data_IF_565570939987
#
_entry.id   IF_565570939987
#
_cell.length_a   1.000
_cell.length_b   1.000
_cell.length_c   1.000
_cell.angle_alpha   90.00
_cell.angle_beta   90.00
_cell.angle_gamma   90.00
#
_symmetry.space_group_name_H-M   'P 1'
#
loop_
_entity.id
_entity.type
_entity.pdbx_description
1 polymer ?
#
# COMPACT_ATOMS: atom_id res chain seq x y z
N UNK A 1 -90.20 -1.66 25.66
CA UNK A 1 -88.77 -1.90 26.19
C UNK A 1 -87.99 -0.72 26.04
N UNK A 2 -87.66 -0.23 27.75
CA UNK A 2 -86.52 -0.95 28.37
C UNK A 2 -84.93 -0.06 28.67
N UNK A 3 -84.73 0.96 28.38
CA UNK A 3 -83.29 1.58 29.38
C UNK A 3 -82.12 1.01 28.73
N UNK A 4 -80.85 1.73 29.37
CA UNK A 4 -80.20 2.73 29.95
C UNK A 4 -79.14 3.12 29.66
N UNK A 5 -78.37 3.91 29.39
CA UNK A 5 -77.29 5.13 30.22
C UNK A 5 -76.06 5.10 30.08
N UNK A 6 -74.91 6.02 30.26
CA UNK A 6 -74.05 6.05 30.65
C UNK A 6 -72.61 5.80 29.80
N UNK A 7 -72.42 7.27 29.71
CA UNK A 7 -70.37 7.27 29.28
C UNK A 7 -69.86 6.43 30.37
N UNK A 8 -68.27 6.51 30.17
CA UNK A 8 -67.65 7.65 29.65
C UNK A 8 -66.02 6.63 29.30
N UNK A 9 -64.53 7.11 29.11
CA UNK A 9 -63.09 7.12 28.87
C UNK A 9 -62.75 6.17 27.57
N UNK A 10 -61.53 6.52 27.11
CA UNK A 10 -60.69 5.98 26.49
C UNK A 10 -59.68 7.11 26.17
N UNK A 11 -58.55 7.68 27.65
CA UNK A 11 -56.75 7.14 27.42
C UNK A 11 -56.58 8.07 26.44
N UNK A 12 -55.67 8.90 26.70
CA UNK A 12 -54.76 10.05 26.40
C UNK A 12 -53.53 8.76 26.36
N UNK A 13 -52.95 8.21 25.09
CA UNK A 13 -51.23 7.66 25.66
C UNK A 13 -50.46 9.05 25.58
N UNK A 14 -50.15 9.06 26.75
CA UNK A 14 -48.74 9.89 26.63
C UNK A 14 -47.79 8.91 26.52
N UNK A 15 -46.56 9.15 25.17
CA UNK A 15 -45.49 8.41 25.48
C UNK A 15 -44.52 9.20 25.69
N UNK A 16 -44.14 8.39 26.81
CA UNK A 16 -42.74 9.37 27.93
C UNK A 16 -41.74 8.86 26.84
N UNK A 17 -40.79 9.59 26.06
CA UNK A 17 -39.64 9.44 25.98
C UNK A 17 -38.50 9.37 27.49
N UNK A 18 -38.50 8.52 27.50
CA UNK A 18 -37.20 7.99 28.73
C UNK A 18 -35.80 8.35 27.97
N UNK A 19 -34.76 9.58 27.56
CA UNK A 19 -33.86 9.02 27.67
C UNK A 19 -33.09 8.68 28.57
N UNK A 20 -32.31 7.48 28.07
CA UNK A 20 -31.41 6.66 28.91
C UNK A 20 -30.23 6.94 28.40
N UNK A 21 -29.47 7.87 29.80
CA UNK A 21 -27.78 8.28 29.54
C UNK A 21 -27.15 7.39 30.31
N UNK A 22 -26.37 6.16 29.30
CA UNK A 22 -25.65 5.59 29.80
C UNK A 22 -24.53 6.03 30.26
N UNK A 23 -23.69 5.75 30.74
CA UNK A 23 -22.26 6.20 31.27
C UNK A 23 -21.20 5.76 30.41
N UNK A 24 -20.16 6.22 29.69
CA UNK A 24 -19.65 5.80 28.42
C UNK A 24 -18.20 4.76 29.48
N UNK A 25 -18.77 3.57 28.60
CA UNK A 25 -17.90 2.26 29.24
C UNK A 25 -16.31 2.80 28.93
N UNK A 26 -15.42 2.86 30.03
CA UNK A 26 -14.23 3.09 29.58
C UNK A 26 -13.68 1.89 29.08
N UNK A 27 -12.74 2.01 27.87
CA UNK A 27 -12.23 1.83 26.50
C UNK A 27 -10.75 1.07 26.99
N UNK A 28 -10.83 0.00 27.87
CA UNK A 28 -9.35 -0.66 28.08
C UNK A 28 -8.13 -0.02 26.65
N UNK A 29 -7.50 0.63 26.86
CA UNK A 29 -6.37 1.22 26.23
C UNK A 29 -5.75 -0.22 25.70
N UNK A 30 -5.99 -0.82 24.84
CA UNK A 30 -5.12 -1.53 23.64
C UNK A 30 -4.59 -0.87 22.64
N UNK A 31 -3.30 -1.13 23.03
CA UNK A 31 -1.85 -0.25 22.22
C UNK A 31 -2.16 -0.66 20.78
N UNK A 32 -3.09 0.14 19.99
CA UNK A 32 -3.03 0.03 18.67
C UNK A 32 -1.48 1.06 18.69
N UNK A 33 -0.28 0.52 18.14
CA UNK A 33 1.04 1.29 17.62
C UNK A 33 0.40 0.98 16.04
N UNK A 34 0.02 2.63 15.88
CA UNK A 34 -0.01 2.45 14.13
C UNK A 34 1.34 1.81 13.45
N UNK A 35 1.02 0.97 12.88
CA UNK A 35 1.93 0.28 11.87
C UNK A 35 2.98 1.73 10.82
N UNK A 36 3.94 1.94 11.85
CA UNK A 36 4.92 3.22 10.98
C UNK A 36 4.80 2.79 10.22
N UNK A 37 4.38 4.28 9.14
CA UNK A 37 4.35 4.44 7.93
C UNK A 37 5.89 4.84 7.38
N UNK A 38 6.11 3.93 6.83
CA UNK A 38 7.81 4.47 6.87
C UNK A 38 7.75 5.42 5.25
N UNK A 39 8.17 6.31 5.58
CA UNK A 39 8.43 7.67 4.05
C UNK A 39 9.00 6.62 2.75
N UNK A 40 8.07 6.89 1.83
CA UNK A 40 8.55 6.74 0.39
C UNK A 40 9.86 6.88 0.02
N UNK A 41 10.96 6.56 -0.25
CA UNK A 41 12.28 6.92 -0.84
C UNK A 41 11.86 7.37 -2.43
N UNK A 42 12.22 8.33 -2.91
CA UNK A 42 12.69 8.55 -4.35
C UNK A 42 13.80 8.07 -5.35
N UNK A 43 13.39 7.57 -6.35
CA UNK A 43 14.37 7.41 -7.54
C UNK A 43 14.06 7.70 -8.76
N UNK A 44 14.50 8.97 -9.06
CA UNK A 44 14.51 9.63 -10.49
C UNK A 44 15.19 8.20 -11.19
N UNK A 45 14.22 7.97 -12.26
CA UNK A 45 14.13 7.35 -13.74
C UNK A 45 15.66 8.07 -14.38
N UNK A 46 16.82 7.39 -14.87
CA UNK A 46 17.50 8.45 -15.56
C UNK A 46 17.97 7.63 -16.84
N UNK A 47 17.39 6.72 -17.60
CA UNK A 47 17.23 5.98 -18.62
C UNK A 47 16.34 4.85 -18.89
N UNK A 48 16.05 4.55 -20.33
CA UNK A 48 15.40 3.50 -20.08
C UNK A 48 16.33 2.19 -21.27
N UNK A 49 16.52 1.46 -21.09
CA UNK A 49 17.28 0.41 -22.00
C UNK A 49 16.93 0.33 -22.88
N UNK A 50 17.46 0.32 -24.19
CA UNK A 50 16.63 0.59 -25.53
C UNK A 50 16.83 -0.75 -25.92
N UNK A 51 16.86 -2.15 -25.20
CA UNK A 51 16.89 -3.30 -25.55
C UNK A 51 15.28 -3.99 -25.17
N UNK A 52 15.48 -3.66 -23.89
CA UNK A 52 13.89 -4.12 -23.37
C UNK A 52 13.50 -3.21 -22.59
N UNK A 53 13.76 -2.24 -22.59
CA UNK A 53 13.10 -1.42 -21.89
C UNK A 53 13.00 -1.49 -20.69
N UNK A 54 13.70 -1.74 -19.97
CA UNK A 54 14.04 -2.27 -18.57
C UNK A 54 14.28 -0.26 -18.02
N UNK A 55 14.25 -0.09 -16.79
CA UNK A 55 13.76 1.13 -16.33
C UNK A 55 15.07 1.40 -14.75
N UNK A 56 16.17 2.11 -15.95
CA UNK A 56 17.28 2.36 -14.65
C UNK A 56 17.16 3.55 -13.79
N UNK A 57 17.20 3.45 -12.42
CA UNK A 57 17.41 4.67 -11.67
C UNK A 57 18.39 5.50 -11.09
N UNK A 58 18.34 6.19 -10.08
CA UNK A 58 19.55 6.81 -9.43
C UNK A 58 19.79 6.25 -7.90
N UNK A 59 18.96 5.27 -8.05
CA UNK A 59 18.95 4.42 -6.57
C UNK A 59 20.04 3.61 -6.52
N UNK A 60 20.95 3.71 -5.47
CA UNK A 60 22.02 3.30 -5.30
C UNK A 60 22.18 1.90 -4.40
N UNK A 61 22.66 0.64 -4.84
CA UNK A 61 22.33 -0.24 -3.98
C UNK A 61 22.72 0.29 -2.38
N UNK A 62 23.76 1.27 -1.81
CA UNK A 62 23.64 1.44 -1.11
C UNK A 62 22.88 1.92 -0.37
N UNK A 63 21.69 2.75 -0.87
CA UNK A 63 20.57 3.51 -0.75
C UNK A 63 19.64 2.20 -0.75
N UNK A 64 19.51 1.60 -0.85
CA UNK A 64 18.67 0.44 -0.95
C UNK A 64 18.70 -0.23 0.01
N UNK A 65 19.62 -0.65 0.57
CA UNK A 65 20.36 -1.26 1.87
C UNK A 65 20.15 -0.77 3.21
N UNK A 66 20.09 0.87 3.07
CA UNK A 66 19.73 2.06 3.81
C UNK A 66 18.44 1.65 4.67
N UNK A 67 17.49 1.11 3.79
CA UNK A 67 16.32 1.45 3.71
C UNK A 67 15.66 -0.23 4.28
N UNK A 68 16.77 -1.21 4.19
CA UNK A 68 16.24 -2.40 4.45
C UNK A 68 16.26 -3.09 3.13
N UNK A 69 16.60 -2.72 1.56
CA UNK A 69 16.37 -3.65 1.04
C UNK A 69 17.50 -4.47 0.99
N UNK A 70 17.99 -5.71 0.82
CA UNK A 70 18.79 -6.06 0.38
C UNK A 70 18.73 -7.22 -1.02
N UNK A 71 19.44 -7.72 -1.13
CA UNK A 71 19.64 -8.74 -2.51
C UNK A 71 18.66 -10.30 -1.94
N UNK A 72 17.06 -10.71 -2.36
CA UNK A 72 16.99 -11.42 -2.32
C UNK A 72 15.66 -10.68 -1.14
N UNK A 73 15.81 -9.34 -0.91
CA UNK A 73 14.50 -8.37 -0.60
C UNK A 73 13.22 -8.84 -1.93
N UNK A 74 12.34 -8.96 -0.85
CA UNK A 74 10.91 -8.46 -2.14
C UNK A 74 10.42 -7.12 -1.42
N UNK A 75 10.62 -5.83 -2.21
CA UNK A 75 9.60 -4.72 -1.98
C UNK A 75 8.69 -3.85 -3.11
N UNK A 76 8.32 -3.09 -2.89
CA UNK A 76 7.04 -2.23 -3.40
C UNK A 76 7.77 -0.82 -4.15
N UNK A 77 7.88 -0.74 -5.17
CA UNK A 77 8.23 0.46 -5.62
C UNK A 77 6.51 0.85 -6.11
N UNK A 78 6.43 2.52 -6.59
CA UNK A 78 5.23 2.74 -6.86
C UNK A 78 5.91 4.27 -7.88
N UNK A 79 4.62 3.89 -8.69
CA UNK A 79 4.68 4.96 -10.00
C UNK A 79 2.96 5.36 -10.43
N UNK A 80 2.51 6.37 -10.22
CA UNK A 80 1.29 6.92 -10.32
C UNK A 80 0.57 6.33 -9.40
N UNK A 81 -0.60 5.56 -10.41
CA UNK A 81 -1.59 4.72 -8.81
C UNK A 81 -0.93 3.24 -9.30
N UNK A 82 -0.29 3.32 -9.57
CA UNK A 82 0.47 1.97 -10.22
C UNK A 82 1.76 1.21 -8.73
N UNK A 83 1.46 -0.02 -8.17
CA UNK A 83 2.31 -0.58 -7.53
C UNK A 83 2.96 -1.81 -7.98
N UNK A 84 4.51 -1.88 -7.78
CA UNK A 84 5.19 -2.89 -8.67
C UNK A 84 5.76 -3.58 -7.62
N UNK A 85 5.42 -4.95 -7.39
CA UNK A 85 6.52 -5.76 -6.04
C UNK A 85 7.37 -6.77 -7.16
N UNK A 86 9.01 -6.21 -6.91
CA UNK A 86 9.81 -6.94 -7.31
C UNK A 86 10.91 -7.29 -6.42
N UNK A 87 10.84 -8.53 -6.64
CA UNK A 87 12.43 -9.29 -6.03
C UNK A 87 13.81 -8.45 -6.53
N UNK A 88 14.91 -7.84 -5.46
CA UNK A 88 15.84 -7.66 -5.95
C UNK A 88 16.61 -9.30 -6.21
N UNK A 89 16.81 -9.56 -7.23
CA UNK A 89 17.59 -11.07 -7.46
C UNK A 89 19.40 -10.65 -7.98
N UNK A 90 19.74 -11.60 -8.34
CA UNK A 90 20.98 -11.39 -9.02
C UNK A 90 20.80 -11.67 -10.61
N UNK A 91 19.62 -12.53 -10.82
CA UNK A 91 19.47 -12.76 -12.61
C UNK A 91 18.10 -13.01 -12.75
N UNK A 92 17.26 -12.43 -14.16
CA UNK A 92 16.30 -12.33 -14.78
C UNK A 92 15.02 -14.09 -14.53
N UNK A 93 16.19 -15.40 -14.42
CA UNK A 93 15.43 -16.23 -13.65
C UNK A 93 15.75 -16.45 -12.04
N UNK A 94 15.70 -15.67 -11.61
CA UNK A 94 15.29 -15.51 -10.04
C UNK A 94 13.72 -15.77 -9.88
N UNK A 95 12.89 -15.13 -10.88
CA UNK A 95 11.59 -14.92 -10.54
C UNK A 95 10.90 -15.99 -12.13
N UNK A 96 9.61 -16.23 -11.72
CA UNK A 96 8.98 -16.65 -12.90
C UNK A 96 8.79 -15.54 -14.65
N UNK A 97 9.03 -16.12 -15.23
CA UNK A 97 8.81 -15.32 -16.74
C UNK A 97 7.34 -14.35 -16.82
N UNK A 98 7.51 -13.10 -17.11
CA UNK A 98 6.43 -12.39 -16.72
C UNK A 98 6.34 -11.32 -15.27
N UNK A 99 7.12 -11.79 -13.88
CA UNK A 99 7.29 -11.26 -13.27
C UNK A 99 8.14 -10.24 -12.81
N UNK A 100 8.20 -9.57 -11.77
CA UNK A 100 8.66 -8.39 -11.55
C UNK A 100 10.54 -8.29 -11.19
N UNK A 101 11.17 -8.36 -11.63
CA UNK A 101 12.83 -8.40 -11.07
C UNK A 101 13.45 -6.90 -10.56
N UNK A 102 14.26 -6.99 -10.03
CA UNK A 102 15.43 -5.93 -9.36
C UNK A 102 16.49 -5.94 -9.50
N UNK A 103 17.74 -5.49 -10.17
CA UNK A 103 18.41 -5.84 -10.29
C UNK A 103 19.75 -4.61 -9.98
N UNK A 104 20.79 -5.04 -9.59
CA UNK A 104 22.20 -3.94 -9.14
C UNK A 104 22.87 -3.78 -10.83
N UNK A 105 22.75 -2.72 -11.72
CA UNK A 105 23.75 -2.36 -12.65
C UNK A 105 25.31 -2.49 -12.15
N UNK A 106 26.23 -2.43 -13.33
CA UNK A 106 27.25 -2.44 -13.09
C UNK A 106 28.04 -1.50 -12.69
N UNK A 107 26.66 -0.26 -12.83
CA UNK A 107 27.31 0.97 -12.01
C UNK A 107 27.26 0.91 -10.64
N UNK A 108 26.16 0.08 -10.13
CA UNK A 108 25.73 -0.29 -8.20
C UNK A 108 24.21 0.75 -8.33
N UNK A 109 23.60 0.63 -9.42
CA UNK A 109 22.09 1.55 -9.24
C UNK A 109 21.23 -0.03 -9.89
N UNK A 110 20.15 0.55 -9.44
CA UNK A 110 19.16 -0.23 -9.43
C UNK A 110 18.30 0.06 -10.78
N UNK A 111 17.89 -1.17 -11.42
CA UNK A 111 17.40 -1.67 -12.91
C UNK A 111 15.93 -1.97 -12.06
N UNK A 112 14.82 -1.59 -12.50
CA UNK A 112 13.59 -2.53 -12.56
C UNK A 112 13.22 -3.30 -13.74
N UNK A 113 12.69 -4.40 -14.35
CA UNK A 113 12.92 -4.99 -15.18
C UNK A 113 11.66 -5.84 -15.15
N UNK A 114 10.94 -7.03 -16.41
CA UNK A 114 10.18 -7.88 -16.12
C UNK A 114 10.67 -9.31 -17.02
N UNK A 115 11.18 -9.80 -16.73
CA UNK A 115 11.60 -11.60 -16.96
C UNK A 115 10.69 -11.62 -18.51
N UNK A 116 11.63 -11.19 -18.97
CA UNK A 116 11.38 -11.51 -20.41
C UNK A 116 9.96 -10.44 -20.48
N UNK A 117 10.20 -9.38 -20.34
CA UNK A 117 9.36 -8.42 -20.61
C UNK A 117 9.41 -7.15 -20.39
N UNK A 118 9.05 -5.66 -21.43
CA UNK A 118 9.39 -4.45 -20.82
C UNK A 118 8.67 -3.66 -19.94
N UNK A 119 9.31 -3.45 -18.96
CA UNK A 119 8.68 -2.98 -17.55
C UNK A 119 8.27 -1.54 -17.73
N UNK A 120 9.23 -0.86 -19.01
CA UNK A 120 8.91 0.61 -19.23
C UNK A 120 7.59 0.99 -19.82
N UNK A 121 7.22 0.10 -21.02
CA UNK A 121 6.27 -0.06 -21.58
C UNK A 121 5.06 -0.46 -20.76
N UNK A 122 5.12 -1.13 -19.92
CA UNK A 122 4.40 -1.64 -18.99
C UNK A 122 3.26 -0.69 -17.80
N UNK A 123 4.16 -0.37 -17.43
CA UNK A 123 3.84 0.85 -16.22
C UNK A 123 3.77 2.30 -17.31
N UNK A 124 4.35 2.64 -18.42
CA UNK A 124 4.22 4.00 -19.09
C UNK A 124 4.82 4.86 -18.90
N UNK A 125 6.07 4.50 -18.35
CA UNK A 125 7.23 5.40 -16.83
C UNK A 125 8.17 6.31 -19.07
N UNK A 126 8.83 7.15 -18.18
CA UNK A 126 10.26 7.18 -19.00
C UNK A 126 11.37 7.95 -18.09
N UNK A 127 12.15 8.29 -18.88
CA UNK A 127 13.83 9.08 -18.25
C UNK A 127 12.83 10.55 -17.68
N UNK A 128 13.45 10.62 -16.51
CA UNK A 128 12.85 12.05 -15.96
C UNK A 128 12.07 11.73 -15.14
N UNK A 129 11.19 10.97 -14.93
CA UNK A 129 9.87 10.36 -13.64
C UNK A 129 10.49 10.03 -12.49
N UNK A 130 9.86 10.30 -11.92
CA UNK A 130 10.12 9.37 -10.23
C UNK A 130 9.38 8.35 -10.16
N UNK A 131 10.01 7.62 -9.95
CA UNK A 131 9.16 6.06 -8.56
C UNK A 131 9.64 6.26 -7.44
N UNK A 132 8.79 5.50 -6.71
CA UNK A 132 8.79 5.85 -5.15
C UNK A 132 9.00 4.58 -4.45
N UNK A 133 10.14 4.42 -3.74
CA UNK A 133 10.33 3.05 -2.81
C UNK A 133 10.14 3.03 -2.14
N UNK A 134 9.32 1.57 -1.77
CA UNK A 134 8.12 1.68 0.18
C UNK A 134 9.54 0.97 0.39
N UNK A 135 9.87 1.15 1.63
CA UNK A 135 11.35 0.68 2.38
C UNK A 135 9.99 -0.44 3.18
N UNK A 136 10.74 -2.21 3.61
CA UNK A 136 10.23 -3.40 3.55
C UNK A 136 9.38 -3.33 4.89
N UNK A 137 8.11 -3.24 5.30
CA UNK A 137 8.04 -3.26 6.79
C UNK A 137 8.25 -3.97 7.62
N UNK A 138 9.27 -3.70 8.81
CA UNK A 138 9.60 -4.64 9.93
C UNK A 138 8.94 -5.77 9.96
N UNK A 139 9.70 -6.86 9.77
CA UNK A 139 8.63 -8.27 10.17
C UNK A 139 9.16 -8.17 11.69
N UNK A 140 8.45 -8.12 12.50
CA UNK A 140 8.57 -8.74 13.80
C UNK A 140 9.16 -9.96 14.29
#
# INVERSE_FOLDING_TARGET
MLQKTTAPWLIVLLLTLTVSCSPPAQSTSTNHHPAEKHPLVPALVVSISEEYANINTDMSEKKLASIGIEAGSRFTAHFEDQKIKALLGKDYSDVSRGDWIALIEEDGTLQLAISFGNAATKIGCAAGDTLYIEPPTASK
#
